data_IF_449200179283
#
_entry.id   IF_449200179283
#
_cell.length_a   1.000
_cell.length_b   1.000
_cell.length_c   1.000
_cell.angle_alpha   90.00
_cell.angle_beta   90.00
_cell.angle_gamma   90.00
#
_symmetry.space_group_name_H-M   'P 1'
#
loop_
_entity.id
_entity.type
_entity.pdbx_description
1 polymer ?
#
# COMPACT_ATOMS: atom_id res chain seq x y z
N UNK A 1 -9.58 -27.46 -4.20
CA UNK A 1 -8.53 -26.37 -3.22
C UNK A 1 -7.59 -27.16 -2.96
N UNK A 2 -5.89 -26.39 -3.21
CA UNK A 2 -5.27 -26.87 -2.48
C UNK A 2 -5.76 -27.04 -0.41
N UNK A 3 -5.71 -28.41 0.17
CA UNK A 3 -5.76 -27.94 1.70
C UNK A 3 -4.67 -27.25 2.41
N UNK A 4 -5.23 -26.91 3.36
CA UNK A 4 -4.20 -26.90 4.74
C UNK A 4 -3.33 -28.29 4.64
N UNK A 5 -1.87 -28.00 4.77
CA UNK A 5 -0.72 -29.23 5.18
C UNK A 5 -0.23 -28.93 6.30
N UNK A 6 0.20 -30.24 7.14
CA UNK A 6 0.83 -29.87 8.04
C UNK A 6 2.07 -29.53 7.75
N UNK A 7 2.64 -28.36 8.60
CA UNK A 7 4.09 -28.08 8.34
C UNK A 7 4.44 -27.31 9.72
N UNK A 8 5.76 -27.27 9.46
CA UNK A 8 6.77 -26.33 10.51
C UNK A 8 6.05 -24.95 10.17
N UNK A 9 6.29 -24.14 11.27
CA UNK A 9 6.15 -22.12 10.77
C UNK A 9 7.56 -21.91 10.41
N UNK A 10 8.50 -21.52 9.80
CA UNK A 10 9.61 -21.23 9.23
C UNK A 10 9.97 -20.28 9.64
N UNK A 11 11.15 -20.01 11.01
CA UNK A 11 11.81 -19.03 11.16
C UNK A 11 12.40 -17.98 9.77
N UNK A 12 11.72 -16.94 10.04
CA UNK A 12 12.31 -15.66 9.41
C UNK A 12 13.73 -15.15 9.14
N UNK A 13 14.86 -16.16 8.70
CA UNK A 13 16.12 -15.65 9.31
C UNK A 13 17.01 -13.82 8.02
N UNK A 14 15.95 -13.47 7.37
CA UNK A 14 16.57 -12.37 6.61
C UNK A 14 16.06 -10.90 6.85
N UNK A 15 16.47 -9.88 6.80
CA UNK A 15 15.98 -8.66 6.62
C UNK A 15 16.06 -7.77 5.29
N UNK A 16 15.02 -8.76 4.14
CA UNK A 16 14.87 -8.02 3.10
C UNK A 16 14.04 -6.94 3.39
N UNK A 17 14.07 -5.49 2.35
CA UNK A 17 13.57 -4.24 2.31
C UNK A 17 13.28 -3.80 0.96
N UNK A 18 12.09 -3.37 0.64
CA UNK A 18 11.40 -2.70 -0.19
C UNK A 18 12.40 -1.26 -0.93
N UNK A 19 12.81 -1.56 -2.10
CA UNK A 19 14.01 -1.02 -2.85
C UNK A 19 12.98 0.22 -3.63
N UNK A 20 11.74 -0.01 -3.91
CA UNK A 20 10.70 1.03 -4.81
C UNK A 20 9.26 1.18 -4.04
N UNK A 21 9.11 2.25 -4.56
CA UNK A 21 7.55 3.10 -3.83
C UNK A 21 7.23 3.88 -4.42
N UNK A 22 6.10 3.58 -5.10
CA UNK A 22 5.12 5.15 -6.05
C UNK A 22 3.78 5.17 -5.32
N UNK A 23 3.83 6.52 -4.50
CA UNK A 23 3.07 7.24 -3.78
C UNK A 23 1.77 7.95 -4.43
N UNK A 24 0.63 7.90 -4.44
CA UNK A 24 -0.06 8.50 -5.09
C UNK A 24 -1.47 9.59 -4.80
N UNK A 25 -2.04 10.24 -5.06
CA UNK A 25 -2.99 10.63 -4.21
C UNK A 25 -4.18 11.22 -5.72
N UNK A 26 -5.49 11.24 -5.31
CA UNK A 26 -6.19 11.90 -6.61
C UNK A 26 -7.81 13.08 -5.79
N UNK A 27 -7.30 14.29 -6.70
CA UNK A 27 -8.59 14.70 -6.48
C UNK A 27 -9.64 15.02 -7.63
N UNK A 28 -10.74 14.83 -7.47
CA UNK A 28 -12.11 14.01 -8.42
C UNK A 28 -12.86 15.13 -7.95
N UNK A 29 -13.85 15.55 -9.16
CA UNK A 29 -14.88 15.86 -9.74
C UNK A 29 -16.07 14.75 -9.13
N UNK A 30 -17.42 15.06 -8.52
CA UNK A 30 -18.33 14.15 -8.86
C UNK A 30 -18.78 14.56 -9.38
N UNK A 31 -19.27 13.79 -10.21
CA UNK A 31 -21.01 13.36 -11.16
C UNK A 31 -21.63 12.74 -11.23
N UNK A 32 -22.92 12.79 -11.30
CA UNK A 32 -23.80 12.05 -11.22
C UNK A 32 -24.31 11.04 -11.91
N UNK A 33 -24.50 10.48 -12.21
CA UNK A 33 -25.37 9.08 -13.02
C UNK A 33 -26.96 8.93 -13.16
N UNK A 34 -27.38 8.70 -12.29
CA UNK A 34 -28.63 9.30 -11.74
C UNK A 34 -28.99 10.14 -10.08
N UNK A 35 -30.29 9.59 -9.43
CA UNK A 35 -30.50 10.40 -7.79
C UNK A 35 -29.73 9.50 -6.99
N UNK A 36 -29.11 8.38 -7.46
CA UNK A 36 -28.57 7.53 -5.92
C UNK A 36 -27.51 7.01 -6.78
N UNK A 37 -26.86 7.12 -7.87
CA UNK A 37 -25.47 6.88 -8.17
C UNK A 37 -24.38 8.03 -8.45
N UNK A 38 -23.34 8.01 -8.39
CA UNK A 38 -22.23 9.21 -8.68
C UNK A 38 -20.59 8.18 -8.98
N UNK A 39 -20.45 8.96 -9.99
CA UNK A 39 -18.82 8.22 -10.35
C UNK A 39 -17.95 9.79 -9.86
N UNK A 40 -16.79 9.27 -9.68
CA UNK A 40 -15.70 10.31 -9.37
C UNK A 40 -14.75 10.51 -11.04
N UNK A 41 -15.00 11.63 -11.30
CA UNK A 41 -13.51 11.99 -12.26
C UNK A 41 -12.87 12.76 -11.89
N UNK A 42 -11.88 11.96 -12.52
CA UNK A 42 -10.31 12.82 -11.96
C UNK A 42 -9.97 14.31 -12.49
N UNK A 43 -9.66 14.71 -11.47
CA UNK A 43 -9.55 16.56 -11.72
C UNK A 43 -8.01 16.30 -11.57
N UNK A 44 -7.09 16.24 -10.68
CA UNK A 44 -5.70 16.02 -10.85
C UNK A 44 -4.79 14.99 -10.02
N UNK A 45 -3.91 14.84 -9.53
CA UNK A 45 -3.46 14.10 -8.71
C UNK A 45 -2.00 14.47 -8.60
N UNK A 46 -1.39 13.87 -8.32
CA UNK A 46 -0.22 14.32 -7.86
C UNK A 46 0.63 12.11 -7.02
N UNK A 47 1.61 12.17 -8.14
CA UNK A 47 2.70 10.86 -7.73
C UNK A 47 4.08 11.35 -7.69
N UNK A 48 4.42 10.33 -6.18
CA UNK A 48 6.07 10.34 -6.03
C UNK A 48 6.30 9.22 -6.11
N UNK A 49 7.47 8.69 -6.89
CA UNK A 49 8.39 7.94 -6.92
C UNK A 49 9.11 8.13 -5.59
N UNK A 50 9.92 7.02 -5.07
CA UNK A 50 10.60 6.78 -4.05
C UNK A 50 11.58 5.52 -4.00
N UNK A 51 12.93 5.66 -4.65
CA UNK A 51 13.88 4.73 -4.68
C UNK A 51 14.94 4.75 -3.80
N UNK A 52 14.54 3.69 -2.54
CA UNK A 52 15.53 3.26 -1.98
C UNK A 52 17.06 3.00 -2.04
N UNK A 53 18.30 3.71 -1.81
CA UNK A 53 19.68 3.44 -2.00
C UNK A 53 20.45 2.54 -1.14
N UNK A 54 21.44 2.03 -1.22
CA UNK A 54 22.68 1.71 -0.21
C UNK A 54 22.94 3.12 0.89
N UNK A 55 23.57 2.51 1.84
CA UNK A 55 23.73 3.85 2.83
C UNK A 55 25.03 4.45 1.94
N UNK A 56 24.94 5.64 2.26
CA UNK A 56 25.98 6.97 1.88
C UNK A 56 25.30 7.08 0.54
N UNK A 57 24.60 6.73 0.01
CA UNK A 57 24.20 7.19 -1.69
C UNK A 57 22.54 7.62 -0.65
N UNK A 58 22.40 8.96 -1.82
CA UNK A 58 21.13 9.86 -1.99
C UNK A 58 19.90 8.76 -2.24
N UNK A 59 18.76 8.85 -1.98
CA UNK A 59 17.26 8.05 -2.02
C UNK A 59 17.24 8.81 -3.37
N UNK A 60 16.60 8.03 -4.07
CA UNK A 60 15.75 9.02 -5.56
C UNK A 60 14.49 9.75 -5.20
N UNK A 61 13.79 10.35 -5.52
CA UNK A 61 12.74 10.91 -5.20
C UNK A 61 12.50 11.72 -6.54
N UNK A 62 11.50 11.34 -7.06
CA UNK A 62 10.81 12.08 -8.52
C UNK A 62 9.49 11.99 -8.16
N UNK A 63 9.02 13.61 -8.74
CA UNK A 63 7.39 13.78 -8.59
C UNK A 63 7.09 13.90 -10.20
N UNK A 64 5.87 13.56 -9.81
CA UNK A 64 4.99 13.78 -10.91
C UNK A 64 3.70 14.62 -10.90
N UNK A 65 3.37 15.51 -11.66
CA UNK A 65 1.95 15.94 -11.54
C UNK A 65 1.24 15.04 -12.48
N UNK A 66 -0.16 15.02 -12.66
CA UNK A 66 -1.07 14.73 -13.87
C UNK A 66 -2.67 14.96 -13.57
N UNK A 67 -3.15 15.19 -14.61
CA UNK A 67 -4.63 15.30 -14.72
C UNK A 67 -5.50 14.61 -15.75
N UNK A 68 -4.66 13.28 -16.36
CA UNK A 68 -5.24 12.06 -16.87
C UNK A 68 -5.11 10.99 -16.61
N UNK A 69 -5.31 9.98 -16.66
CA UNK A 69 -5.09 8.76 -16.03
C UNK A 69 -3.99 7.73 -17.02
N UNK A 70 -3.65 8.14 -18.14
CA UNK A 70 -2.75 7.91 -18.89
C UNK A 70 -1.33 8.36 -18.47
N UNK A 71 -1.05 9.97 -18.31
CA UNK A 71 0.13 10.54 -17.83
C UNK A 71 0.68 10.02 -16.32
N UNK A 72 -0.01 9.64 -15.44
CA UNK A 72 -0.01 8.82 -14.26
C UNK A 72 0.61 7.03 -14.64
N UNK A 73 -0.02 6.32 -15.47
CA UNK A 73 0.17 4.97 -15.64
C UNK A 73 1.59 5.19 -16.51
N UNK A 74 1.60 6.12 -17.66
CA UNK A 74 3.16 6.42 -18.47
C UNK A 74 3.81 6.49 -17.19
N UNK A 75 4.08 7.22 -16.33
CA UNK A 75 4.60 7.46 -15.29
C UNK A 75 5.25 6.29 -14.12
N UNK A 76 4.03 5.26 -14.18
CA UNK A 76 3.89 4.45 -12.88
C UNK A 76 5.04 2.86 -13.87
N UNK A 77 4.72 2.42 -15.24
CA UNK A 77 5.36 1.95 -15.76
C UNK A 77 6.27 2.29 -15.74
N UNK A 78 6.77 3.73 -16.19
CA UNK A 78 8.49 4.13 -16.31
C UNK A 78 9.58 4.34 -15.36
N UNK A 79 8.57 3.57 -14.05
CA UNK A 79 9.06 3.04 -12.74
C UNK A 79 9.68 2.01 -12.09
N UNK A 80 8.67 1.04 -13.09
CA UNK A 80 8.89 -0.59 -12.61
C UNK A 80 9.99 -1.15 -13.47
N UNK A 81 10.91 -2.16 -12.49
CA UNK A 81 12.09 -2.49 -13.01
C UNK A 81 11.94 -4.10 -12.68
N UNK A 82 12.81 -4.58 -13.53
CA UNK A 82 12.74 -5.86 -13.59
C UNK A 82 13.71 -6.47 -12.28
N UNK A 83 13.16 -7.72 -12.06
CA UNK A 83 13.70 -8.52 -10.50
C UNK A 83 13.34 -7.82 -9.35
N UNK A 84 12.71 -7.01 -9.26
CA UNK A 84 12.05 -6.35 -8.28
C UNK A 84 10.43 -5.45 -8.33
N UNK A 85 10.33 -5.43 -7.19
CA UNK A 85 8.94 -5.11 -6.45
C UNK A 85 8.82 -3.76 -6.80
N UNK A 86 7.81 -3.03 -7.60
CA UNK A 86 7.20 -1.67 -7.21
C UNK A 86 6.05 -1.55 -6.50
N UNK A 87 6.11 -0.67 -5.02
CA UNK A 87 4.92 -0.95 -4.01
C UNK A 87 3.94 0.16 -4.51
N UNK A 88 2.98 0.35 -4.81
CA UNK A 88 2.32 1.43 -5.48
C UNK A 88 0.86 1.62 -3.73
N UNK A 89 1.01 2.86 -3.26
CA UNK A 89 0.27 3.22 -2.36
C UNK A 89 -0.36 4.45 -2.15
N UNK A 90 -1.91 4.48 -2.03
CA UNK A 90 -2.68 5.66 -1.61
C UNK A 90 -3.90 5.02 -0.77
N UNK A 91 -4.59 6.51 0.12
CA UNK A 91 -4.97 6.27 1.15
C UNK A 91 -6.08 6.10 1.16
N UNK A 92 -6.74 5.25 1.44
CA UNK A 92 -8.04 4.06 0.77
C UNK A 92 -7.80 3.83 -0.45
N UNK A 93 -6.35 3.51 -1.09
CA UNK A 93 -6.32 2.94 -2.41
C UNK A 93 -7.11 2.15 -3.60
N UNK A 94 -8.31 1.91 -3.29
CA UNK A 94 -9.07 1.50 -3.81
C UNK A 94 -10.09 2.32 -4.71
N UNK A 95 -10.54 3.74 -3.68
CA UNK A 95 -10.63 4.89 -4.48
C UNK A 95 -9.92 5.25 -5.64
N UNK A 96 -8.62 5.81 -5.39
CA UNK A 96 -7.67 6.30 -6.24
C UNK A 96 -7.78 5.41 -7.50
N UNK A 97 -7.48 4.03 -7.08
CA UNK A 97 -7.19 2.71 -7.87
C UNK A 97 -8.37 2.88 -8.80
N UNK A 98 -9.45 2.87 -8.80
CA UNK A 98 -10.91 2.84 -9.69
C UNK A 98 -10.64 4.07 -10.13
N UNK A 99 -10.59 5.39 -9.71
CA UNK A 99 -10.68 7.13 -10.29
C UNK A 99 -9.73 6.90 -11.01
N UNK A 100 -8.29 6.16 -11.14
CA UNK A 100 -7.11 5.72 -12.38
C UNK A 100 -7.50 4.43 -13.54
N UNK A 101 -9.12 4.22 -13.23
CA UNK A 101 -9.06 2.77 -14.20
C UNK A 101 -8.40 1.87 -14.35
N UNK A 102 -7.42 1.81 -13.27
CA UNK A 102 -6.73 0.54 -13.43
C UNK A 102 -6.60 -0.54 -13.90
N UNK A 103 -8.26 -1.47 -13.41
CA UNK A 103 -8.26 -2.68 -14.01
C UNK A 103 -8.28 -2.27 -16.12
N UNK A 104 -8.46 -1.52 -16.34
CA UNK A 104 -8.17 -0.89 -17.66
C UNK A 104 -7.08 -0.52 -18.38
N UNK A 105 -5.67 0.19 -17.70
CA UNK A 105 -5.00 0.62 -18.07
C UNK A 105 -3.77 -0.81 -17.29
N UNK A 106 -4.10 -1.39 -16.76
CA UNK A 106 -2.88 -2.11 -16.27
C UNK A 106 -2.61 -3.56 -17.58
N UNK A 107 -3.83 -4.07 -18.09
CA UNK A 107 -3.79 -4.82 -19.34
C UNK A 107 -2.82 -4.01 -20.49
N UNK A 108 -2.88 -2.34 -20.68
CA UNK A 108 -2.38 -2.19 -21.70
C UNK A 108 -1.04 -1.94 -21.39
N UNK A 109 -0.10 -2.22 -20.59
CA UNK A 109 1.28 -2.51 -20.10
C UNK A 109 1.66 -3.80 -19.64
N UNK A 110 1.02 -5.06 -20.12
CA UNK A 110 1.43 -6.29 -20.18
C UNK A 110 0.89 -6.97 -18.80
N UNK A 111 0.30 -6.15 -17.73
CA UNK A 111 0.31 -6.56 -16.21
C UNK A 111 -0.84 -7.46 -15.67
N UNK A 112 -0.57 -8.59 -16.12
CA UNK A 112 -2.09 -9.93 -14.97
C UNK A 112 -1.97 -9.44 -13.87
N UNK A 113 -3.06 -9.85 -13.08
CA UNK A 113 -3.51 -10.11 -11.73
C UNK A 113 -3.31 -11.32 -11.19
N UNK A 114 -3.03 -11.22 -10.44
CA UNK A 114 -2.60 -12.59 -9.89
C UNK A 114 -2.61 -12.80 -8.37
N UNK A 115 -3.03 -11.85 -7.50
CA UNK A 115 -3.63 -11.92 -6.34
C UNK A 115 -4.33 -10.61 -5.83
N UNK A 116 -5.42 -10.66 -5.43
CA UNK A 116 -6.29 -9.92 -5.14
C UNK A 116 -7.14 -10.19 -3.24
N UNK A 117 -6.85 -9.51 -2.62
CA UNK A 117 -7.51 -9.47 -1.30
C UNK A 117 -7.58 -7.97 -0.89
N UNK A 118 -9.38 -7.87 -0.53
CA UNK A 118 -9.65 -6.64 -0.34
C UNK A 118 -10.83 -7.37 1.45
N UNK A 119 -10.38 -6.66 2.09
CA UNK A 119 -11.65 -6.87 3.04
C UNK A 119 -11.12 -5.32 4.02
N UNK A 120 -12.06 -4.55 4.62
CA UNK A 120 -12.10 -3.84 5.17
C UNK A 120 -11.25 -2.22 4.63
N UNK A 121 -10.06 -2.09 5.93
CA UNK A 121 -8.76 -1.39 5.63
C UNK A 121 -8.25 -2.01 4.82
N UNK A 122 -7.85 -3.10 4.00
CA UNK A 122 -7.08 -3.99 3.90
C UNK A 122 -7.27 -4.40 1.95
N UNK A 123 -6.76 -3.51 1.30
CA UNK A 123 -6.56 -3.61 -0.11
C UNK A 123 -5.06 -4.12 -0.51
N UNK A 124 -5.28 -5.48 -1.41
CA UNK A 124 -3.92 -5.96 -1.56
C UNK A 124 -3.70 -6.38 -3.32
N UNK A 125 -2.97 -5.89 -4.19
CA UNK A 125 -3.81 -6.44 -5.42
C UNK A 125 -2.01 -6.51 -6.19
N UNK A 126 -1.76 -8.09 -6.56
CA UNK A 126 -0.51 -8.16 -7.38
C UNK A 126 -0.62 -8.55 -8.44
N UNK A 127 0.03 -7.46 -9.71
CA UNK A 127 0.52 -7.78 -10.99
C UNK A 127 1.62 -8.18 -11.54
N UNK A 128 1.51 -8.90 -12.12
CA UNK A 128 2.92 -9.18 -12.63
C UNK A 128 2.85 -9.16 -14.50
N UNK A 129 4.30 -8.68 -14.76
CA UNK A 129 4.55 -8.74 -16.60
C UNK A 129 5.90 -9.04 -16.59
N UNK A 130 6.30 -10.81 -17.42
CA UNK A 130 7.33 -11.22 -17.11
C UNK A 130 8.27 -11.01 -15.46
N UNK A 131 9.25 -10.36 -15.88
CA UNK A 131 10.37 -10.22 -14.92
C UNK A 131 9.89 -8.96 -13.36
N UNK A 132 8.65 -8.20 -14.29
CA UNK A 132 8.19 -6.86 -13.24
C UNK A 132 7.10 -7.16 -12.77
N UNK A 133 6.76 -6.75 -11.43
CA UNK A 133 5.75 -7.07 -10.26
C UNK A 133 5.36 -5.68 -9.80
N UNK A 134 4.51 -5.60 -9.94
CA UNK A 134 3.61 -4.51 -9.05
C UNK A 134 2.88 -4.73 -7.89
N UNK A 135 2.60 -4.41 -6.67
CA UNK A 135 1.90 -4.35 -5.24
C UNK A 135 1.57 -3.18 -5.17
N UNK A 136 0.01 -3.46 -5.04
CA UNK A 136 -1.15 -2.26 -4.56
C UNK A 136 -0.89 -2.13 -3.00
N UNK A 137 -1.13 -1.68 -2.56
CA UNK A 137 -1.11 -1.69 -0.91
C UNK A 137 -2.12 -0.36 -0.32
N UNK A 138 -3.07 -0.50 0.87
CA UNK A 138 -3.77 0.43 1.29
C UNK A 138 -2.78 1.25 2.51
N UNK A 139 -2.66 2.10 2.67
CA UNK A 139 -1.64 2.90 3.54
C UNK A 139 -2.96 2.79 4.50
N UNK A 140 -4.17 2.64 5.00
CA UNK A 140 -4.57 2.31 5.94
C UNK A 140 -4.35 1.05 6.43
N UNK A 141 -4.31 0.12 6.38
CA UNK A 141 -3.95 -1.40 6.79
C UNK A 141 -2.45 -1.46 7.25
N UNK A 142 -1.28 -0.02 6.99
CA UNK A 142 -0.07 -0.02 8.13
C UNK A 142 -0.46 1.13 9.35
N UNK A 143 -1.83 2.25 8.70
CA UNK A 143 -2.24 3.36 9.20
C UNK A 143 -3.50 3.75 9.87
N UNK A 144 -4.03 3.04 10.60
CA UNK A 144 -5.37 3.19 10.80
C UNK A 144 -6.16 4.42 11.42
N UNK A 145 -5.69 5.72 10.80
CA UNK A 145 -6.13 6.86 10.88
C UNK A 145 -5.99 7.87 10.31
N UNK A 146 -6.89 8.83 10.20
CA UNK A 146 -6.48 9.85 8.87
C UNK A 146 -5.68 10.49 8.83
N UNK A 147 -5.08 10.81 7.40
CA UNK A 147 -3.90 11.24 6.75
C UNK A 147 -3.79 12.81 7.36
N UNK A 148 -4.64 13.21 7.74
CA UNK A 148 -4.37 14.85 8.91
C UNK A 148 -3.67 14.39 10.12
N UNK A 149 -3.95 13.42 10.41
CA UNK A 149 -3.32 12.50 12.11
C UNK A 149 -2.31 12.10 11.81
N UNK A 150 -2.06 11.83 10.28
CA UNK A 150 -0.17 11.59 10.06
C UNK A 150 0.69 12.37 9.52
N UNK A 151 0.10 13.36 9.26
CA UNK A 151 0.59 14.97 8.79
C UNK A 151 1.47 15.25 10.06
N UNK A 152 0.65 15.04 11.03
CA UNK A 152 1.02 16.04 12.28
C UNK A 152 2.30 14.89 12.90
N UNK A 153 1.85 13.65 13.24
CA UNK A 153 3.03 12.68 13.28
C UNK A 153 4.51 12.83 12.66
N UNK A 154 4.49 13.32 11.32
CA UNK A 154 5.26 12.97 10.81
C UNK A 154 6.13 14.88 10.11
N UNK A 155 5.30 15.71 10.83
CA UNK A 155 6.21 17.23 10.69
C UNK A 155 5.55 18.01 9.42
N UNK A 156 4.47 17.25 9.23
CA UNK A 156 3.41 18.24 8.00
C UNK A 156 2.31 18.75 8.40
N UNK A 157 1.86 19.93 8.40
CA UNK A 157 0.85 20.47 8.73
C UNK A 157 -0.33 20.14 7.57
N UNK A 158 -0.89 19.17 7.43
CA UNK A 158 -1.85 18.93 5.96
C UNK A 158 -2.82 20.24 6.36
N UNK A 159 -3.26 20.59 5.26
CA UNK A 159 -3.80 22.09 5.46
C UNK A 159 -5.35 22.02 4.98
N UNK A 160 -5.88 22.66 5.77
CA UNK A 160 -7.54 22.33 4.82
C UNK A 160 -8.00 23.04 4.05
N UNK A 161 -8.85 22.56 3.15
CA UNK A 161 -9.29 22.96 1.77
C UNK A 161 -10.66 23.17 1.68
N UNK A 162 -11.06 24.49 0.93
CA UNK A 162 -12.50 24.63 0.76
C UNK A 162 -12.65 23.93 -0.69
N UNK A 163 -13.24 22.69 -1.30
CA UNK A 163 -13.24 22.38 -2.31
C UNK A 163 -13.74 23.14 -3.24
N UNK A 164 -15.09 24.38 -2.94
CA UNK A 164 -16.16 25.05 -3.11
C UNK A 164 -15.28 26.06 -4.08
N UNK A 165 -14.26 26.86 -3.31
CA UNK A 165 -13.73 27.87 -3.48
C UNK A 165 -12.23 28.02 -4.28
N UNK A 166 -11.42 26.97 -3.98
CA UNK A 166 -10.00 27.16 -4.00
C UNK A 166 -9.95 27.15 -5.28
N UNK A 167 -8.52 27.66 -5.49
CA UNK A 167 -8.02 27.51 -7.01
C UNK A 167 -7.42 26.21 -7.58
N UNK A 168 -6.96 25.80 -8.81
CA UNK A 168 -6.23 24.69 -9.23
C UNK A 168 -5.22 24.80 -8.56
N UNK A 169 -4.50 25.95 -8.20
CA UNK A 169 -2.95 25.98 -7.76
C UNK A 169 -2.98 25.29 -6.13
N UNK A 170 -3.98 25.83 -5.23
CA UNK A 170 -4.16 25.14 -4.09
C UNK A 170 -4.87 23.68 -3.56
N UNK A 171 -5.34 23.27 -4.94
CA UNK A 171 -6.08 21.90 -4.68
C UNK A 171 -4.87 21.07 -5.22
N UNK A 172 -4.07 21.30 -6.38
CA UNK A 172 -2.78 20.62 -6.85
C UNK A 172 -1.84 20.83 -5.47
N UNK A 173 -1.37 21.94 -4.65
CA UNK A 173 -0.65 21.83 -3.70
C UNK A 173 -1.47 20.85 -2.29
N UNK A 174 -2.30 20.81 -1.99
CA UNK A 174 -2.95 20.17 -0.95
C UNK A 174 -3.14 18.69 -1.26
N UNK A 175 -3.61 18.02 -2.77
CA UNK A 175 -3.15 17.21 -3.08
C UNK A 175 -1.57 16.62 -2.56
N UNK A 176 -0.49 17.47 -3.38
CA UNK A 176 0.98 16.92 -3.50
C UNK A 176 1.59 17.12 -2.01
N UNK A 177 0.72 17.76 -1.14
CA UNK A 177 1.13 17.89 0.52
C UNK A 177 0.55 16.11 1.08
N UNK A 178 -0.76 15.97 0.91
CA UNK A 178 -1.05 14.62 0.90
C UNK A 178 0.04 13.02 0.71
N UNK A 179 0.48 13.29 -0.87
CA UNK A 179 1.44 12.53 -1.29
C UNK A 179 2.69 12.56 -0.19
N UNK A 180 3.04 14.01 -0.08
CA UNK A 180 4.21 14.16 0.90
C UNK A 180 4.42 12.81 2.12
N UNK A 181 3.18 13.70 2.68
CA UNK A 181 3.21 12.55 4.20
C UNK A 181 2.88 11.24 3.67
N UNK A 182 2.37 10.41 2.92
CA UNK A 182 2.70 9.27 2.49
C UNK A 182 4.14 8.96 3.14
N UNK A 183 4.91 9.94 2.08
CA UNK A 183 6.29 9.77 1.40
C UNK A 183 7.06 9.40 2.68
N UNK A 184 6.54 10.41 3.76
CA UNK A 184 7.45 10.27 5.01
C UNK A 184 7.02 9.75 6.29
N UNK A 185 5.32 9.19 5.94
CA UNK A 185 4.91 8.19 6.41
C UNK A 185 6.07 6.68 6.51
N UNK A 186 5.97 6.61 4.94
CA UNK A 186 6.76 4.95 4.76
C UNK A 186 8.31 5.28 4.98
N UNK A 187 8.98 6.47 4.58
CA UNK A 187 10.47 6.90 5.06
C UNK A 187 10.55 6.37 6.26
N UNK A 188 9.90 6.61 7.77
CA UNK A 188 9.73 6.68 9.01
C UNK A 188 9.70 5.39 9.42
N UNK A 189 8.78 4.49 8.87
CA UNK A 189 8.12 3.26 8.88
C UNK A 189 9.35 2.51 8.60
N UNK A 190 9.69 2.26 7.29
CA UNK A 190 10.85 1.65 6.75
C UNK A 190 12.19 1.69 7.44
N UNK A 191 12.54 3.02 7.29
CA UNK A 191 13.58 3.17 8.75
C UNK A 191 13.72 2.47 10.20
N UNK A 192 12.43 2.46 10.87
CA UNK A 192 12.36 2.22 12.13
C UNK A 192 12.24 0.75 12.12
N UNK A 193 11.83 -0.09 10.80
CA UNK A 193 12.14 -1.51 11.08
C UNK A 193 13.41 -1.70 10.65
N UNK A 194 14.44 -1.19 10.06
CA UNK A 194 15.17 -1.63 9.54
C UNK A 194 15.86 -0.98 11.31
N UNK A 195 16.16 0.23 11.93
CA UNK A 195 16.97 0.12 13.04
C UNK A 195 16.22 -0.70 14.03
N UNK A 196 15.33 -1.07 14.04
CA UNK A 196 14.81 -2.23 14.59
C UNK A 196 14.99 -3.66 14.45
N UNK A 197 15.67 -3.69 13.57
CA UNK A 197 15.46 -5.20 12.61
C UNK A 197 14.69 -6.08 13.23
N UNK A 198 13.47 -5.84 12.41
CA UNK A 198 12.19 -5.98 12.23
C UNK A 198 11.76 -7.27 11.44
N UNK A 199 13.10 -7.89 10.29
CA UNK A 199 13.06 -8.78 9.36
C UNK A 199 12.26 -8.84 8.39
N UNK A 200 11.72 -9.70 7.40
CA UNK A 200 11.08 -9.88 6.11
C UNK A 200 10.17 -8.49 6.24
N UNK A 201 9.27 -8.24 5.17
CA UNK A 201 8.94 -6.86 4.83
C UNK A 201 7.72 -6.47 3.41
N UNK A 202 6.92 -7.06 4.86
CA UNK A 202 5.27 -7.87 4.70
C UNK A 202 4.34 -6.99 4.96
N UNK A 203 3.18 -7.15 3.69
CA UNK A 203 2.41 -6.57 2.73
C UNK A 203 1.15 -6.47 3.88
N UNK A 204 1.10 -6.70 4.94
CA UNK A 204 -0.21 -6.04 6.18
C UNK A 204 0.91 -6.11 7.46
N UNK A 205 0.35 -5.10 8.45
CA UNK A 205 0.66 -4.57 9.88
C UNK A 205 0.99 -6.16 10.52
N UNK A 206 -0.18 -7.34 10.18
CA UNK A 206 -0.12 -8.56 10.77
C UNK A 206 0.71 -9.34 10.23
N UNK A 207 0.91 -9.43 8.78
CA UNK A 207 2.00 -9.85 7.98
C UNK A 207 3.18 -9.44 8.98
N UNK A 208 3.66 -8.61 9.00
CA UNK A 208 5.09 -7.54 9.52
C UNK A 208 5.02 -7.69 11.05
N UNK A 209 4.08 -7.96 11.75
CA UNK A 209 3.99 -8.53 13.38
C UNK A 209 4.72 -10.00 13.61
N UNK A 210 3.78 -10.80 12.48
CA UNK A 210 4.34 -12.41 12.54
C UNK A 210 5.61 -12.35 12.04
N UNK A 211 6.17 -11.85 10.74
CA UNK A 211 7.79 -11.78 10.54
C UNK A 211 8.35 -11.15 11.71
N UNK A 212 8.19 -10.34 12.37
CA UNK A 212 8.72 -9.81 12.99
C UNK A 212 9.22 -10.97 14.45
N UNK A 213 7.73 -11.64 14.81
CA UNK A 213 8.02 -12.79 15.92
C UNK A 213 9.06 -13.49 15.22
N UNK A 214 8.84 -14.46 14.46
CA UNK A 214 9.64 -15.89 13.47
C UNK A 214 10.79 -14.94 13.32
N UNK A 215 10.87 -13.87 13.37
CA UNK A 215 12.76 -13.16 13.28
C UNK A 215 13.81 -13.05 14.79
N UNK A 216 12.31 -12.41 15.73
CA UNK A 216 13.17 -12.50 17.15
C UNK A 216 13.01 -12.69 17.69
N UNK A 217 11.76 -13.61 17.90
CA UNK A 217 10.60 -13.60 19.19
C UNK A 217 10.02 -14.99 19.20
N UNK A 218 10.77 -16.06 18.43
CA UNK A 218 10.10 -17.22 18.14
C UNK A 218 10.89 -18.28 19.35
N UNK A 219 10.92 -18.83 20.46
CA UNK A 219 11.82 -19.37 21.33
C UNK A 219 11.84 -20.61 20.78
N UNK A 220 10.54 -21.61 20.09
CA UNK A 220 10.72 -22.94 19.92
C UNK A 220 10.27 -23.03 18.45
N UNK A 221 10.37 -24.15 18.09
CA UNK A 221 9.56 -24.76 17.10
C UNK A 221 7.97 -24.51 16.53
N UNK A 222 7.12 -24.15 15.74
CA UNK A 222 5.60 -24.14 16.25
C UNK A 222 5.29 -25.31 14.85
N UNK A 223 4.06 -26.18 15.20
CA UNK A 223 3.90 -26.99 14.33
C UNK A 223 2.39 -26.97 14.02
N UNK A 224 1.88 -26.25 12.89
CA UNK A 224 0.82 -26.42 11.96
C UNK A 224 -0.21 -27.76 11.77
N UNK A 225 -0.67 -27.46 12.33
CA UNK A 225 -1.44 -29.26 11.91
C UNK A 225 -2.49 -28.85 10.68
N UNK A 226 -3.01 -29.96 9.77
CA UNK A 226 -4.18 -29.85 8.77
C UNK A 226 -5.31 -30.06 9.45
N UNK A 227 -5.42 -30.82 10.41
CA UNK A 227 -6.84 -31.36 10.73
C UNK A 227 -8.09 -30.31 10.66
N UNK A 228 -9.22 -30.61 10.38
CA UNK A 228 -10.47 -29.96 10.17
C UNK A 228 -11.13 -30.00 11.32
N UNK A 229 -11.60 -30.96 11.88
CA UNK A 229 -12.39 -30.70 13.22
C UNK A 229 -11.56 -30.10 14.26
N UNK A 230 -10.20 -30.79 14.40
CA UNK A 230 -9.48 -29.90 15.18
C UNK A 230 -9.58 -28.26 15.19
N UNK A 231 -9.68 -27.98 13.43
CA UNK A 231 -9.58 -26.44 13.64
C UNK A 231 -11.17 -25.86 12.98
N UNK A 232 -12.14 -26.74 13.84
CA UNK A 232 -13.51 -26.25 13.76
C UNK A 232 -13.52 -26.19 15.48
N UNK A 233 -13.22 -27.47 16.25
CA UNK A 233 -13.35 -26.47 17.77
C UNK A 233 -12.59 -25.55 18.17
N UNK A 234 -11.14 -25.37 17.46
CA UNK A 234 -10.41 -23.82 18.12
C UNK A 234 -11.12 -22.75 17.38
N UNK A 235 -12.42 -22.89 16.81
CA UNK A 235 -12.92 -21.75 16.39
C UNK A 235 -14.09 -21.05 17.40
N UNK A 236 -14.81 -22.75 16.90
CA UNK A 236 -15.70 -22.42 18.53
C UNK A 236 -15.09 -22.46 19.72
N UNK A 237 -14.46 -22.51 20.44
CA UNK A 237 -13.68 -22.14 21.94
C UNK A 237 -13.01 -20.68 21.47
N UNK A 238 -13.19 -20.04 20.58
CA UNK A 238 -12.66 -18.57 20.21
C UNK A 238 -13.51 -17.64 20.39
N UNK A 239 -13.63 -17.33 21.72
CA UNK A 239 -14.28 -16.39 22.30
C UNK A 239 -13.35 -14.57 22.40
N UNK A 240 -14.11 -13.94 21.45
CA UNK A 240 -13.62 -12.47 21.78
C UNK A 240 -13.36 -11.89 22.95
N UNK A 241 -12.92 -10.93 23.59
CA UNK A 241 -12.77 -10.24 24.34
C UNK A 241 -14.84 -9.15 24.46
N UNK A 242 -15.06 -9.07 25.60
CA UNK A 242 -16.46 -8.59 25.85
C UNK A 242 -16.25 -7.32 25.80
N UNK A 243 -16.42 -6.33 25.34
CA UNK A 243 -16.73 -4.92 25.23
C UNK A 243 -17.80 -3.95 25.28
#
# INVERSE_FOLDING_TARGET
MKGKIAHLLRANKTTENPAQFLFFDTETDEVSINTTSKYHKLKLGWACYWQRRPEGVKDTIIWKYFDTPKVFWDFLNSRVRSKTKLYVIAHNVIFDFTVMQGLKYLPKYDFKLTHLFEKSRVFIAVYKSDKKKIVFLDNLNFFKTALRKLGYSVGLKKKSIDFNSCSKKELSQYCKTDVEILLKCWQKWIKFRFDNNLGNFGVTIAQQALRTYTHRFMPADIFIHDQATTSEFEREAYFGGRG
#
